data_IF_236272956524
#
_entry.id   IF_236272956524
#
_cell.length_a   1.000
_cell.length_b   1.000
_cell.length_c   1.000
_cell.angle_alpha   90.00
_cell.angle_beta   90.00
_cell.angle_gamma   90.00
#
_symmetry.space_group_name_H-M   'P 1'
#
loop_
_entity.id
_entity.type
_entity.pdbx_description
1 polymer ?
#
# COMPACT_ATOMS: atom_id res chain seq x y z
N UNK A 1 32.15 39.03 -23.90
CA UNK A 1 31.03 38.81 -23.06
C UNK A 1 30.02 39.61 -22.79
N UNK A 2 29.05 40.04 -22.94
CA UNK A 2 28.13 41.04 -22.27
C UNK A 2 27.93 40.86 -20.92
N UNK A 3 28.29 41.91 -20.25
CA UNK A 3 27.67 41.90 -18.33
C UNK A 3 26.72 41.96 -18.24
N UNK A 4 26.41 41.03 -17.68
CA UNK A 4 25.06 40.52 -17.27
C UNK A 4 23.93 41.43 -16.51
N UNK A 5 22.39 41.91 -17.59
CA UNK A 5 21.88 43.08 -16.95
C UNK A 5 20.91 42.67 -15.86
N UNK A 6 21.03 43.17 -15.17
CA UNK A 6 20.51 43.45 -13.35
C UNK A 6 19.06 43.82 -13.81
N UNK A 7 18.81 43.44 -12.89
CA UNK A 7 16.65 43.44 -12.67
C UNK A 7 16.64 44.24 -11.30
N UNK A 8 15.65 45.25 -11.26
CA UNK A 8 15.21 45.17 -9.79
C UNK A 8 14.08 44.42 -9.34
N UNK A 9 14.39 43.97 -7.49
CA UNK A 9 13.37 43.11 -7.88
C UNK A 9 11.89 42.70 -8.22
N UNK A 10 11.29 44.05 -8.21
CA UNK A 10 9.98 44.09 -8.74
C UNK A 10 10.07 43.56 -11.00
N UNK A 11 10.66 44.06 -11.17
CA UNK A 11 11.02 43.85 -12.44
C UNK A 11 11.30 42.06 -12.58
N UNK A 12 12.32 41.54 -11.67
CA UNK A 12 12.42 40.52 -11.66
C UNK A 12 11.23 39.18 -11.40
N UNK A 13 10.39 39.73 -10.68
CA UNK A 13 8.98 39.69 -10.29
C UNK A 13 8.12 39.45 -11.19
N UNK A 14 8.04 40.48 -12.07
CA UNK A 14 7.36 40.12 -13.60
C UNK A 14 7.96 39.08 -14.25
N UNK A 15 9.32 39.38 -14.55
CA UNK A 15 9.51 38.47 -15.74
C UNK A 15 9.56 36.64 -15.32
N UNK A 16 9.63 36.34 -13.57
CA UNK A 16 9.55 35.51 -13.15
C UNK A 16 8.02 34.51 -12.97
N UNK A 17 7.15 35.37 -13.16
CA UNK A 17 5.81 35.71 -11.82
C UNK A 17 6.07 35.08 -10.53
N UNK A 18 7.13 34.87 -10.11
CA UNK A 18 7.32 34.83 -8.19
C UNK A 18 6.79 36.61 -7.50
N UNK A 19 6.22 36.14 -6.58
CA UNK A 19 6.11 37.75 -6.03
C UNK A 19 7.67 38.07 -5.28
N UNK A 20 7.31 39.54 -4.56
CA UNK A 20 8.08 40.04 -3.90
C UNK A 20 8.65 39.08 -2.55
N UNK A 21 7.45 38.72 -2.53
CA UNK A 21 8.14 37.94 -0.51
C UNK A 21 8.09 36.84 -1.23
N UNK A 22 8.04 36.02 -2.24
CA UNK A 22 8.59 35.20 -2.37
C UNK A 22 10.05 35.28 -2.69
N UNK A 23 10.60 35.98 -3.48
CA UNK A 23 11.76 36.08 -3.63
C UNK A 23 12.84 36.70 -2.72
N UNK A 24 11.87 37.40 -1.64
CA UNK A 24 12.25 37.51 -0.44
C UNK A 24 13.14 36.44 0.78
N UNK A 25 12.06 35.76 0.84
CA UNK A 25 11.88 34.43 0.87
C UNK A 25 12.76 33.11 0.28
N UNK A 26 13.09 33.30 -0.64
CA UNK A 26 13.99 32.64 -1.43
C UNK A 26 15.50 32.97 -1.54
N UNK A 27 16.01 34.03 -1.23
CA UNK A 27 16.97 34.68 -0.55
C UNK A 27 17.11 34.12 1.07
N UNK A 28 16.45 34.73 1.72
CA UNK A 28 16.71 34.16 3.39
C UNK A 28 17.24 32.84 3.32
N UNK A 29 16.59 31.68 2.98
CA UNK A 29 16.88 30.22 2.92
C UNK A 29 17.61 29.94 1.93
N UNK A 30 18.53 30.72 1.11
CA UNK A 30 19.36 30.42 0.11
C UNK A 30 19.27 29.50 -1.16
N UNK A 31 17.74 29.64 -1.39
CA UNK A 31 17.38 28.96 -2.72
C UNK A 31 17.64 29.85 -4.03
N UNK A 32 17.56 31.10 -3.55
CA UNK A 32 17.82 31.72 -5.08
C UNK A 32 17.84 33.70 -4.74
N UNK A 33 19.61 33.86 -4.57
CA UNK A 33 20.24 34.86 -3.80
C UNK A 33 20.07 35.69 -5.05
N UNK A 34 19.81 37.65 -4.73
CA UNK A 34 20.31 38.27 -5.30
C UNK A 34 21.82 38.66 -5.70
N UNK A 35 21.94 38.70 -6.94
CA UNK A 35 23.34 38.88 -7.48
C UNK A 35 23.70 40.23 -6.99
N UNK A 36 23.27 41.34 -6.28
CA UNK A 36 23.45 42.25 -5.51
C UNK A 36 22.73 42.85 -4.42
N UNK A 37 23.11 43.53 -3.70
CA UNK A 37 21.89 44.04 -2.25
C UNK A 37 22.91 44.57 -1.36
N UNK A 38 22.00 46.09 -2.08
CA UNK A 38 22.09 47.90 -1.50
C UNK A 38 22.48 47.51 -0.53
N UNK A 39 23.58 47.82 0.38
CA UNK A 39 23.81 47.95 1.93
C UNK A 39 23.05 48.98 2.66
N UNK A 40 22.69 50.33 2.07
CA UNK A 40 22.14 51.41 2.29
C UNK A 40 20.38 51.20 2.42
N UNK A 41 20.30 50.86 1.23
CA UNK A 41 18.65 50.69 1.07
C UNK A 41 18.40 48.72 1.29
N UNK A 42 18.95 47.79 1.03
CA UNK A 42 18.44 46.79 1.12
C UNK A 42 17.69 46.29 0.06
N UNK A 43 18.16 47.50 -0.98
CA UNK A 43 17.44 46.81 -2.68
C UNK A 43 18.41 45.74 -3.12
N UNK A 44 17.72 44.56 -3.37
CA UNK A 44 17.77 43.43 -4.09
C UNK A 44 17.91 43.49 -5.95
N UNK A 45 19.11 43.53 -6.13
CA UNK A 45 18.69 43.27 -7.61
C UNK A 45 19.12 41.65 -8.35
N UNK A 46 18.79 41.36 -9.23
CA UNK A 46 19.00 39.82 -9.60
C UNK A 46 19.23 39.72 -11.67
N UNK A 47 19.87 38.68 -12.11
CA UNK A 47 20.79 38.93 -13.01
C UNK A 47 19.67 38.01 -14.16
N UNK A 48 19.46 38.87 -15.00
CA UNK A 48 18.54 37.98 -16.32
C UNK A 48 18.76 36.50 -16.27
N UNK A 49 20.30 36.08 -16.65
CA UNK A 49 20.47 34.98 -16.21
C UNK A 49 20.24 33.49 -15.13
N UNK A 50 19.19 34.61 -14.25
CA UNK A 50 18.76 33.91 -13.13
C UNK A 50 17.28 33.58 -13.34
N UNK A 51 16.84 34.16 -14.22
CA UNK A 51 15.35 33.87 -14.93
C UNK A 51 14.91 32.52 -14.88
N UNK A 52 15.73 31.64 -15.56
CA UNK A 52 15.38 29.92 -15.91
C UNK A 52 15.74 29.47 -14.70
N UNK A 53 16.40 29.99 -13.63
CA UNK A 53 16.53 29.07 -12.40
C UNK A 53 15.51 29.33 -11.92
N UNK A 54 14.72 30.49 -11.40
CA UNK A 54 13.74 31.42 -11.24
C UNK A 54 12.09 30.36 -11.46
N UNK A 55 12.30 30.10 -12.71
CA UNK A 55 11.52 28.95 -13.14
C UNK A 55 11.47 27.97 -13.38
N UNK A 56 12.59 27.38 -12.97
CA UNK A 56 12.32 26.20 -12.58
C UNK A 56 12.46 25.83 -11.43
N UNK A 57 12.74 26.39 -10.34
CA UNK A 57 12.09 26.48 -8.90
C UNK A 57 10.50 26.79 -8.83
N UNK A 58 10.10 27.78 -9.74
CA UNK A 58 8.57 27.97 -9.82
C UNK A 58 8.10 26.76 -9.68
N UNK A 59 8.22 25.91 -11.18
CA UNK A 59 7.77 24.63 -11.50
C UNK A 59 7.83 23.42 -10.58
N UNK A 60 8.95 23.46 -10.14
CA UNK A 60 8.90 22.24 -9.07
C UNK A 60 7.68 22.75 -7.53
N UNK A 61 7.84 23.83 -7.22
CA UNK A 61 6.44 24.65 -6.41
C UNK A 61 5.77 23.65 -6.64
N UNK A 62 4.83 24.18 -7.94
CA UNK A 62 3.68 24.08 -8.67
C UNK A 62 3.66 22.27 -8.81
N UNK A 63 4.41 21.63 -8.49
CA UNK A 63 4.60 20.15 -8.75
C UNK A 63 4.65 20.27 -6.85
N UNK A 64 4.47 20.80 -5.74
CA UNK A 64 4.37 20.56 -4.55
C UNK A 64 5.59 19.87 -4.22
N UNK A 65 6.88 19.85 -4.81
CA UNK A 65 8.34 19.86 -4.00
C UNK A 65 8.30 20.93 -3.00
N UNK A 66 9.26 19.64 -1.97
CA UNK A 66 9.57 20.98 -0.56
C UNK A 66 10.45 21.76 -1.04
N UNK A 67 10.82 23.24 -0.14
CA UNK A 67 11.64 24.01 -0.84
C UNK A 67 13.23 23.19 -0.42
N UNK A 68 13.33 22.20 0.79
CA UNK A 68 14.64 21.98 0.97
C UNK A 68 14.94 21.48 -0.03
N UNK A 69 13.72 20.24 -0.74
CA UNK A 69 14.20 19.36 -1.82
C UNK A 69 14.60 20.21 -3.21
N UNK A 70 13.74 21.45 -3.34
CA UNK A 70 14.38 21.83 -4.68
C UNK A 70 15.77 22.80 -4.69
N UNK A 71 16.28 22.78 -3.07
CA UNK A 71 17.10 23.52 -2.87
C UNK A 71 18.35 22.19 -3.46
N UNK A 72 17.97 21.14 -2.83
CA UNK A 72 19.11 19.99 -3.30
C UNK A 72 19.31 19.62 -4.43
N UNK A 73 18.45 19.74 -5.12
CA UNK A 73 18.32 19.51 -6.83
C UNK A 73 18.84 20.12 -7.44
N UNK A 74 18.37 22.03 -7.03
CA UNK A 74 19.24 22.70 -7.21
C UNK A 74 20.72 23.36 -7.34
N UNK A 75 21.11 22.64 -6.11
CA UNK A 75 22.99 22.48 -6.17
C UNK A 75 23.41 21.48 -6.20
N UNK A 76 23.20 20.63 -6.66
CA UNK A 76 23.41 19.04 -7.12
C UNK A 76 23.95 19.24 -8.42
N UNK A 77 25.29 19.13 -8.56
CA UNK A 77 25.83 18.82 -9.96
C UNK A 77 25.84 17.58 -10.85
N UNK A 78 25.67 16.44 -9.87
CA UNK A 78 25.72 15.03 -10.59
C UNK A 78 24.23 14.85 -11.01
N UNK A 79 24.22 14.59 -12.61
CA UNK A 79 22.98 14.42 -13.41
C UNK A 79 22.20 12.96 -12.70
N UNK A 80 23.37 11.96 -12.94
CA UNK A 80 22.45 10.78 -11.51
C UNK A 80 21.42 11.06 -10.42
N UNK A 81 22.27 11.86 -9.66
CA UNK A 81 21.63 12.03 -8.04
C UNK A 81 20.67 12.97 -8.46
N UNK A 82 21.09 13.98 -8.98
CA UNK A 82 19.67 15.07 -9.35
C UNK A 82 18.33 14.84 -9.98
N UNK A 83 18.52 13.34 -11.36
CA UNK A 83 17.35 12.24 -11.44
C UNK A 83 16.79 11.58 -10.49
N UNK A 84 17.89 11.19 -9.66
CA UNK A 84 17.11 10.37 -8.14
C UNK A 84 15.97 10.78 -7.01
N UNK A 85 16.65 12.00 -7.22
CA UNK A 85 15.98 13.34 -5.99
C UNK A 85 14.37 13.71 -6.85
N UNK A 86 14.64 13.96 -8.43
CA UNK A 86 13.62 14.13 -9.22
C UNK A 86 12.33 12.88 -9.42
N UNK A 87 13.33 11.69 -9.49
CA UNK A 87 12.04 10.60 -9.76
C UNK A 87 11.39 9.95 -7.98
N UNK A 88 12.37 10.48 -7.01
CA UNK A 88 11.64 9.87 -5.88
C UNK A 88 10.25 10.83 -5.46
N UNK A 89 9.99 12.05 -5.78
CA UNK A 89 8.86 13.04 -6.18
C UNK A 89 7.73 12.43 -7.07
N UNK A 90 8.78 12.05 -7.93
CA UNK A 90 7.27 11.32 -8.60
C UNK A 90 6.92 10.35 -8.20
N UNK A 91 7.86 9.40 -8.19
CA UNK A 91 7.15 8.04 -6.86
C UNK A 91 5.73 8.25 -5.89
N UNK A 92 6.50 9.48 -5.35
CA UNK A 92 5.50 10.19 -4.10
C UNK A 92 4.28 10.49 -4.73
N UNK A 93 4.01 11.66 -5.93
CA UNK A 93 2.98 12.17 -6.20
C UNK A 93 2.38 11.30 -7.07
N UNK A 94 2.59 9.52 -7.77
CA UNK A 94 1.99 8.56 -8.40
C UNK A 94 1.31 7.98 -6.86
N UNK A 95 2.35 7.24 -6.09
CA UNK A 95 1.90 7.27 -4.78
C UNK A 95 -0.08 7.76 -4.37
N UNK A 96 0.30 8.96 -3.86
CA UNK A 96 -0.52 9.95 -3.78
C UNK A 96 -2.01 10.02 -4.52
N UNK A 97 -1.90 10.12 -5.92
CA UNK A 97 -2.72 9.59 -7.12
C UNK A 97 -3.44 8.72 -6.30
N UNK A 98 -2.52 7.43 -6.43
CA UNK A 98 -3.57 5.91 -6.45
C UNK A 98 -4.15 6.19 -5.40
N UNK A 99 -3.49 6.56 -4.13
CA UNK A 99 -4.60 6.82 -2.90
C UNK A 99 -5.79 7.42 -2.91
N UNK A 100 -5.95 8.65 -3.51
CA UNK A 100 -6.92 9.37 -4.12
C UNK A 100 -7.65 9.18 -4.63
N UNK A 101 -7.01 8.57 -6.31
CA UNK A 101 -8.17 7.53 -6.37
C UNK A 101 -9.38 6.59 -6.15
N UNK A 102 -8.54 5.75 -5.26
CA UNK A 102 -9.19 4.78 -4.09
C UNK A 102 -10.23 5.61 -3.45
N UNK A 103 -10.01 6.48 -2.59
CA UNK A 103 -10.74 7.19 -1.50
C UNK A 103 -11.92 7.67 -2.56
N UNK A 104 -11.29 7.81 -3.96
CA UNK A 104 -12.46 8.46 -4.41
C UNK A 104 -13.48 7.37 -4.50
N UNK A 105 -13.02 6.65 -4.94
CA UNK A 105 -14.28 5.03 -5.35
C UNK A 105 -14.57 4.41 -4.55
N UNK A 106 -13.89 4.41 -3.29
CA UNK A 106 -14.89 3.67 -1.78
C UNK A 106 -15.94 4.84 -1.22
N UNK A 107 -16.22 6.00 -1.56
CA UNK A 107 -17.01 7.03 -1.40
C UNK A 107 -18.13 6.86 -2.13
N UNK A 108 -17.54 6.68 -3.72
CA UNK A 108 -18.97 6.56 -4.70
C UNK A 108 -19.53 5.11 -3.89
N UNK A 109 -18.93 4.31 -3.89
CA UNK A 109 -19.27 2.91 -3.39
C UNK A 109 -19.94 3.08 -2.07
N UNK A 110 -20.32 4.04 -1.22
CA UNK A 110 -20.99 4.18 0.12
C UNK A 110 -22.10 5.14 -0.74
N UNK A 111 -21.95 6.07 -2.02
CA UNK A 111 -23.46 7.35 -2.45
C UNK A 111 -24.07 6.12 -3.12
N UNK A 112 -23.45 4.82 -3.63
CA UNK A 112 -24.19 4.02 -4.86
C UNK A 112 -24.21 2.36 -4.02
N UNK A 113 -24.45 1.96 -2.75
CA UNK A 113 -24.50 1.15 -2.53
C UNK A 113 -24.50 -0.34 -3.68
N UNK A 114 -24.28 -0.38 -4.47
CA UNK A 114 -24.02 -1.87 -5.10
C UNK A 114 -25.17 -2.74 -4.28
N UNK A 115 -25.33 -4.00 -4.84
CA UNK A 115 -25.93 -4.76 -4.16
C UNK A 115 -25.15 -5.45 -3.24
N UNK A 116 -25.87 -5.32 -2.23
CA UNK A 116 -24.60 -5.44 -0.67
C UNK A 116 -23.66 -7.18 -1.30
N UNK A 117 -22.73 -6.98 -1.23
CA UNK A 117 -22.03 -8.25 -1.32
C UNK A 117 -22.76 -9.48 -1.38
N UNK A 118 -23.35 -9.55 -2.01
CA UNK A 118 -24.55 -10.87 -1.83
C UNK A 118 -23.13 -12.58 -2.34
N UNK A 119 -21.91 -11.91 -1.75
CA UNK A 119 -21.17 -13.27 -1.30
C UNK A 119 -22.45 -14.59 -1.11
N UNK A 120 -22.77 -15.36 -2.24
CA UNK A 120 -23.86 -16.50 -1.72
C UNK A 120 -22.77 -17.11 -0.23
N UNK A 121 -23.93 -16.89 1.12
CA UNK A 121 -23.43 -17.32 2.49
C UNK A 121 -23.70 -19.16 2.34
N UNK A 122 -22.12 -19.87 2.37
CA UNK A 122 -22.19 -21.07 2.23
C UNK A 122 -22.13 -21.93 3.94
N UNK A 123 -22.42 -23.65 3.51
CA UNK A 123 -21.52 -23.79 4.57
C UNK A 123 -20.65 -25.10 3.99
N UNK A 124 -19.82 -25.15 4.66
CA UNK A 124 -18.59 -25.88 4.03
C UNK A 124 -17.49 -26.98 5.50
N UNK A 125 -18.05 -28.33 4.96
CA UNK A 125 -16.66 -28.69 6.09
C UNK A 125 -15.73 -29.20 5.10
N UNK A 126 -13.87 -28.47 6.20
CA UNK A 126 -13.27 -28.97 5.78
C UNK A 126 -11.96 -30.10 6.38
N UNK A 127 -12.03 -30.43 5.70
CA UNK A 127 -10.87 -31.84 6.86
C UNK A 127 -9.78 -31.08 7.14
N UNK A 128 -8.77 -32.13 8.17
CA UNK A 128 -7.60 -31.81 8.33
C UNK A 128 -6.93 -32.03 7.17
N UNK A 129 -5.77 -31.07 7.42
CA UNK A 129 -5.16 -30.59 5.98
C UNK A 129 -3.07 -30.85 6.70
N UNK A 130 -2.57 -31.37 6.22
CA UNK A 130 -1.26 -31.02 6.34
C UNK A 130 -0.92 -29.93 5.32
N UNK A 131 -0.15 -28.87 5.79
CA UNK A 131 0.42 -27.83 5.31
C UNK A 131 1.63 -27.07 5.39
N UNK A 132 2.58 -27.07 5.01
CA UNK A 132 3.35 -25.60 5.63
C UNK A 132 3.02 -24.46 5.46
N UNK A 133 3.83 -24.01 6.87
CA UNK A 133 3.56 -22.29 7.00
C UNK A 133 4.75 -21.55 7.44
N UNK A 134 4.22 -19.92 7.46
CA UNK A 134 4.97 -19.07 8.39
C UNK A 134 3.88 -18.60 8.86
N UNK A 135 4.30 -18.34 10.82
CA UNK A 135 3.79 -17.78 11.56
C UNK A 135 4.61 -16.60 12.31
N UNK A 136 3.85 -15.60 12.31
CA UNK A 136 4.24 -14.75 12.97
C UNK A 136 3.55 -13.59 13.50
N UNK A 137 3.74 -12.73 14.36
CA UNK A 137 3.07 -11.71 15.01
C UNK A 137 3.27 -10.07 14.43
N UNK A 138 1.89 -9.78 13.26
CA UNK A 138 2.13 -8.99 12.59
C UNK A 138 1.49 -7.56 12.97
N UNK A 139 1.37 -6.47 12.37
CA UNK A 139 0.72 -5.22 12.38
C UNK A 139 -0.29 -5.03 11.35
N UNK A 140 -1.52 -5.02 11.20
CA UNK A 140 -2.65 -4.55 11.03
C UNK A 140 -1.74 -4.04 9.25
N UNK A 141 -1.55 -2.96 9.15
CA UNK A 141 -1.22 -2.05 8.33
C UNK A 141 0.19 -3.10 7.40
N UNK A 142 0.84 -3.61 7.84
CA UNK A 142 1.57 -4.50 6.85
C UNK A 142 1.08 -5.77 7.16
N UNK A 143 -0.14 -6.38 7.20
CA UNK A 143 -0.39 -7.37 7.06
C UNK A 143 -0.61 -8.02 5.87
N UNK A 144 -1.02 -7.46 4.72
CA UNK A 144 -1.13 -8.02 3.55
C UNK A 144 0.08 -8.09 2.97
N UNK A 145 1.34 -7.13 2.81
CA UNK A 145 2.70 -6.76 2.70
C UNK A 145 3.06 -8.13 2.95
N UNK A 146 2.86 -8.71 4.43
CA UNK A 146 3.43 -9.56 4.99
C UNK A 146 2.91 -11.04 4.14
N UNK A 147 1.79 -11.23 4.11
CA UNK A 147 0.76 -12.43 3.63
C UNK A 147 1.37 -12.80 2.20
N UNK A 148 1.47 -11.68 1.33
CA UNK A 148 2.50 -11.61 -0.30
C UNK A 148 3.71 -12.53 -0.19
N UNK A 149 4.59 -11.76 1.19
CA UNK A 149 5.72 -11.99 0.98
C UNK A 149 5.91 -13.62 1.51
N UNK A 150 5.43 -13.58 2.17
CA UNK A 150 5.21 -15.40 2.79
C UNK A 150 4.75 -16.37 2.61
N UNK A 151 3.41 -16.36 1.57
CA UNK A 151 3.10 -16.39 0.56
C UNK A 151 3.84 -17.23 -0.21
N UNK A 152 4.66 -16.18 -1.31
CA UNK A 152 5.97 -16.27 -2.13
C UNK A 152 6.84 -17.28 -1.72
N UNK A 153 7.52 -17.50 -0.43
CA UNK A 153 8.18 -17.66 0.10
C UNK A 153 7.41 -19.36 0.13
N UNK A 154 6.61 -19.66 0.73
CA UNK A 154 6.26 -21.30 0.96
C UNK A 154 5.91 -21.74 -0.79
N UNK A 155 5.86 -21.13 -1.58
CA UNK A 155 5.57 -21.17 -2.94
C UNK A 155 6.38 -22.04 -3.42
N UNK A 156 7.91 -20.89 -3.35
CA UNK A 156 9.27 -20.78 -3.58
C UNK A 156 9.73 -22.47 -3.36
N UNK A 157 9.37 -22.53 -1.72
CA UNK A 157 10.15 -23.73 -1.13
C UNK A 157 9.58 -24.60 -1.41
N UNK A 158 8.08 -25.09 -2.00
CA UNK A 158 7.49 -26.07 -2.41
C UNK A 158 8.11 -26.84 -3.69
N UNK A 159 7.76 -25.96 -4.89
CA UNK A 159 8.48 -25.99 -5.82
C UNK A 159 10.42 -26.42 -5.36
N UNK A 160 10.81 -25.49 -4.77
CA UNK A 160 12.70 -25.81 -4.82
C UNK A 160 12.40 -27.31 -4.62
N UNK A 161 11.93 -27.63 -3.74
CA UNK A 161 11.87 -29.20 -2.98
C UNK A 161 11.42 -30.34 -3.60
N UNK A 162 10.84 -30.23 -4.49
CA UNK A 162 9.99 -31.22 -5.60
C UNK A 162 8.79 -31.83 -5.34
N UNK A 163 8.53 -30.84 -4.46
CA UNK A 163 6.72 -31.21 -3.29
C UNK A 163 5.83 -30.70 -4.41
N UNK A 164 4.68 -31.52 -4.33
CA UNK A 164 3.25 -30.61 -4.82
C UNK A 164 2.76 -30.02 -4.23
N UNK A 165 2.10 -28.83 -4.37
CA UNK A 165 0.81 -28.31 -3.74
C UNK A 165 -0.25 -29.11 -3.99
N UNK A 166 -1.26 -29.08 -2.95
CA UNK A 166 -1.97 -29.63 -2.90
C UNK A 166 -3.23 -29.25 -1.88
N UNK A 167 -4.47 -28.46 -2.82
CA UNK A 167 -5.22 -27.79 -2.42
C UNK A 167 -4.83 -26.27 -2.50
N UNK A 168 -6.01 -25.34 -1.49
CA UNK A 168 -6.00 -24.10 -2.16
C UNK A 168 -4.74 -23.38 -0.98
N UNK A 169 -4.30 -22.59 -0.88
CA UNK A 169 -3.27 -21.53 0.19
C UNK A 169 -4.45 -20.80 1.12
N UNK A 170 -3.95 -20.65 2.21
CA UNK A 170 -5.07 -19.88 2.83
C UNK A 170 -4.39 -19.24 4.25
N UNK A 171 -5.09 -18.25 4.82
CA UNK A 171 -4.84 -17.66 5.94
C UNK A 171 -5.47 -18.15 6.91
N UNK A 172 -4.47 -17.95 8.61
CA UNK A 172 -5.07 -17.82 10.31
C UNK A 172 -4.90 -17.01 10.52
N UNK A 173 -5.88 -16.13 10.83
CA UNK A 173 -5.68 -14.69 11.58
C UNK A 173 -6.09 -14.39 12.85
N UNK A 174 -5.67 -14.43 13.72
CA UNK A 174 -6.22 -14.24 15.00
C UNK A 174 -7.01 -13.01 15.46
N UNK A 175 -8.04 -12.62 16.25
CA UNK A 175 -8.57 -11.74 16.35
C UNK A 175 -8.42 -10.73 17.05
N UNK A 176 -6.87 -10.93 17.85
CA UNK A 176 -5.89 -9.52 18.19
C UNK A 176 -5.47 -8.77 16.93
N UNK A 177 -5.15 -9.54 16.06
CA UNK A 177 -4.71 -9.00 14.26
C UNK A 177 -6.04 -7.81 14.57
N UNK A 178 -6.58 -7.69 14.66
CA UNK A 178 -8.03 -6.49 14.05
C UNK A 178 -8.41 -5.66 15.20
N UNK A 179 -8.22 -6.78 16.38
CA UNK A 179 -9.27 -5.88 17.86
C UNK A 179 -7.94 -4.58 18.29
N UNK A 180 -6.50 -5.05 18.25
CA UNK A 180 -5.66 -4.55 19.00
C UNK A 180 -4.51 -4.20 17.82
N UNK A 181 -4.53 -4.13 16.42
CA UNK A 181 -4.13 -3.75 15.11
C UNK A 181 -2.43 -4.40 15.17
N UNK A 182 -2.61 -5.60 15.70
CA UNK A 182 -1.17 -6.60 16.19
C UNK A 182 -1.75 -7.83 16.63
N UNK A 183 -1.26 -8.64 15.77
CA UNK A 183 -1.59 -10.33 16.45
C UNK A 183 -0.66 -11.38 15.53
N UNK A 184 -1.25 -12.18 15.91
CA UNK A 184 -0.41 -13.90 15.25
C UNK A 184 -0.99 -13.93 14.16
N UNK A 185 -0.05 -14.23 12.97
CA UNK A 185 -1.16 -14.36 11.88
C UNK A 185 -0.11 -15.23 11.30
N UNK A 186 -0.95 -16.39 10.28
CA UNK A 186 -0.53 -17.38 10.11
C UNK A 186 -0.75 -17.43 8.51
N UNK A 187 0.02 -18.12 7.54
CA UNK A 187 0.07 -18.23 6.22
C UNK A 187 0.46 -19.79 5.97
N UNK A 188 -0.22 -20.79 5.16
CA UNK A 188 -0.27 -21.57 4.70
C UNK A 188 -0.62 -22.12 3.40
N UNK A 189 0.39 -23.18 3.02
CA UNK A 189 0.66 -24.07 1.81
C UNK A 189 0.15 -25.41 1.56
N UNK A 190 -1.04 -25.71 1.11
CA UNK A 190 -1.47 -27.26 1.68
C UNK A 190 0.03 -28.38 0.47
N UNK A 191 0.05 -29.07 0.92
CA UNK A 191 1.58 -30.11 -0.26
C UNK A 191 1.45 -31.62 0.20
N UNK A 192 1.96 -32.32 -0.99
CA UNK A 192 2.13 -33.78 -0.98
C UNK A 192 3.47 -33.92 -1.34
N UNK A 193 4.04 -34.84 -0.46
CA UNK A 193 5.56 -35.14 -0.20
C UNK A 193 6.40 -34.72 0.67
N UNK A 194 7.49 -35.30 0.75
CA UNK A 194 8.79 -34.67 1.60
C UNK A 194 9.42 -33.07 1.43
N UNK A 195 8.82 -32.13 2.62
CA UNK A 195 9.45 -31.51 2.91
C UNK A 195 10.29 -30.98 4.05
N UNK A 196 11.22 -30.59 3.69
CA UNK A 196 12.78 -30.37 5.06
C UNK A 196 12.45 -28.57 5.08
N UNK A 197 11.74 -29.07 7.00
CA UNK A 197 11.99 -27.18 7.47
C UNK A 197 13.83 -26.54 7.02
N UNK A 198 13.08 -25.07 6.36
CA UNK A 198 14.10 -24.10 6.15
C UNK A 198 13.60 -23.09 6.58
N UNK A 199 14.67 -22.50 7.19
CA UNK A 199 14.36 -20.74 7.73
C UNK A 199 13.15 -20.55 8.76
N UNK A 200 12.26 -20.28 8.74
CA UNK A 200 10.94 -19.88 9.22
C UNK A 200 10.11 -20.62 9.09
N UNK A 201 10.18 -21.80 8.22
CA UNK A 201 9.10 -22.68 7.67
C UNK A 201 8.77 -23.72 8.44
N UNK A 202 7.31 -23.86 8.92
CA UNK A 202 6.71 -25.09 9.80
C UNK A 202 5.63 -26.04 9.59
N UNK A 203 5.82 -27.01 9.50
CA UNK A 203 4.62 -28.15 9.51
C UNK A 203 3.69 -27.80 10.17
N UNK A 204 2.62 -27.46 9.88
CA UNK A 204 0.92 -27.21 10.14
C UNK A 204 -0.03 -28.18 9.79
N UNK A 205 -0.97 -28.58 10.38
CA UNK A 205 -1.86 -29.58 10.27
C UNK A 205 -3.29 -28.68 10.61
N UNK A 206 -3.77 -28.11 9.97
CA UNK A 206 -4.69 -27.01 9.40
C UNK A 206 -6.12 -27.82 9.72
N UNK A 207 -6.87 -27.45 10.92
CA UNK A 207 -7.37 -28.67 11.51
C UNK A 207 -8.86 -28.95 10.84
N UNK A 208 -9.52 -29.76 10.88
CA UNK A 208 -11.10 -30.10 10.47
C UNK A 208 -12.11 -29.19 11.12
N UNK A 209 -12.75 -28.55 10.09
CA UNK A 209 -13.59 -27.74 11.07
C UNK A 209 -15.13 -27.42 10.14
N UNK A 210 -16.14 -27.06 10.67
CA UNK A 210 -17.48 -26.44 9.89
C UNK A 210 -17.08 -24.93 9.64
N UNK A 211 -17.29 -25.00 8.80
CA UNK A 211 -17.37 -23.41 8.11
C UNK A 211 -18.61 -22.95 7.66
N UNK A 212 -19.20 -21.38 8.10
CA UNK A 212 -19.96 -20.53 7.41
C UNK A 212 -18.96 -19.71 6.58
N UNK A 213 -19.32 -19.43 4.97
CA UNK A 213 -18.25 -19.28 4.14
C UNK A 213 -19.00 -18.35 3.56
N UNK A 214 -18.30 -17.57 2.83
CA UNK A 214 -18.18 -16.45 1.86
C UNK A 214 -17.26 -15.81 0.85
N UNK A 215 -17.79 -15.62 -0.23
CA UNK A 215 -16.10 -15.59 -1.40
C UNK A 215 -16.99 -14.03 -1.65
N UNK A 216 -15.25 -13.53 -0.95
CA UNK A 216 -15.30 -11.88 -1.57
C UNK A 216 -14.47 -12.13 -3.50
N UNK A 217 -15.06 -10.90 -3.76
CA UNK A 217 -14.50 -10.92 -5.03
C UNK A 217 -14.00 -9.11 -5.45
N UNK A 218 -12.69 -9.54 -6.08
CA UNK A 218 -12.10 -8.04 -6.19
C UNK A 218 -11.03 -7.96 -5.08
N UNK A 219 -10.25 -6.94 -4.87
CA UNK A 219 -9.20 -5.89 -3.89
C UNK A 219 -9.67 -6.27 -2.33
N UNK A 220 -8.89 -6.43 -1.97
CA UNK A 220 -9.12 -6.41 -0.06
C UNK A 220 -9.11 -5.24 0.65
N UNK A 221 -9.85 -4.39 -0.52
CA UNK A 221 -10.36 -3.10 0.37
C UNK A 221 -11.93 -2.80 0.78
N UNK A 222 -12.41 -4.12 0.07
CA UNK A 222 -13.73 -3.88 0.78
C UNK A 222 -14.41 -5.44 1.35
N UNK A 223 -12.97 -5.95 2.23
CA UNK A 223 -13.47 -6.89 2.84
C UNK A 223 -13.91 -7.13 4.26
N UNK A 224 -14.04 -6.02 4.82
CA UNK A 224 -14.78 -5.27 5.76
C UNK A 224 -16.32 -5.76 5.82
N UNK A 225 -17.12 -5.45 4.40
CA UNK A 225 -18.35 -5.91 3.95
C UNK A 225 -18.80 -7.24 3.92
N UNK A 226 -17.46 -7.82 3.46
CA UNK A 226 -17.80 -9.74 3.30
C UNK A 226 -17.51 -10.30 4.89
N UNK A 227 -16.62 -9.78 5.89
CA UNK A 227 -16.78 -9.81 7.02
C UNK A 227 -17.63 -9.79 7.86
N UNK A 228 -18.77 -8.42 7.60
CA UNK A 228 -19.92 -7.94 8.27
C UNK A 228 -20.66 -8.55 8.02
N UNK A 229 -20.71 -9.43 6.45
CA UNK A 229 -22.07 -10.20 6.38
C UNK A 229 -22.80 -11.42 6.63
N UNK A 230 -20.62 -12.57 7.30
CA UNK A 230 -20.79 -13.21 7.49
C UNK A 230 -21.56 -13.27 9.00
N UNK A 231 -20.45 -12.74 9.80
CA UNK A 231 -21.00 -11.87 11.24
C UNK A 231 -21.91 -11.97 11.35
N UNK A 232 -22.68 -11.84 10.35
CA UNK A 232 -24.47 -11.13 10.61
C UNK A 232 -24.67 -12.69 10.96
N UNK A 233 -25.22 -12.94 9.44
CA UNK A 233 -25.23 -14.53 9.57
C UNK A 233 -24.89 -15.18 10.54
N UNK A 234 -23.54 -15.32 11.51
CA UNK A 234 -23.12 -16.82 11.96
C UNK A 234 -23.90 -15.84 13.08
N UNK A 235 -24.19 -14.98 13.61
CA UNK A 235 -25.23 -14.41 14.89
C UNK A 235 -26.19 -14.94 14.44
N UNK A 236 -27.22 -14.78 14.06
CA UNK A 236 -28.36 -14.59 13.44
C UNK A 236 -28.55 -16.35 13.27
N UNK A 237 -27.86 -17.39 12.68
CA UNK A 237 -27.94 -18.74 12.28
C UNK A 237 -27.09 -19.70 12.30
N UNK A 238 -26.18 -19.28 13.68
CA UNK A 238 -25.10 -20.81 13.43
C UNK A 238 -24.55 -19.99 15.00
N UNK A 239 -23.68 -21.36 15.86
CA UNK A 239 -23.12 -20.75 16.67
C UNK A 239 -21.96 -21.18 16.48
N UNK A 240 -20.73 -20.22 16.89
CA UNK A 240 -19.42 -19.72 16.48
C UNK A 240 -18.75 -20.41 17.54
N UNK A 241 -18.11 -20.92 17.09
CA UNK A 241 -16.76 -21.11 18.07
C UNK A 241 -15.44 -20.60 17.88
N UNK A 242 -15.07 -20.72 19.35
CA UNK A 242 -14.21 -19.78 19.69
C UNK A 242 -12.50 -20.37 18.82
N UNK A 243 -12.43 -20.18 17.62
CA UNK A 243 -11.12 -20.33 16.71
C UNK A 243 -10.97 -19.28 15.57
N UNK A 244 -10.43 -18.79 15.24
CA UNK A 244 -9.62 -18.01 14.28
C UNK A 244 -10.57 -17.87 13.29
N UNK A 245 -10.83 -16.75 12.78
CA UNK A 245 -11.15 -17.02 10.57
C UNK A 245 -10.30 -17.83 10.25
N UNK A 246 -10.62 -18.37 9.06
CA UNK A 246 -9.74 -18.31 7.98
C UNK A 246 -10.06 -18.28 6.42
N UNK A 247 -8.95 -17.90 5.97
CA UNK A 247 -9.28 -16.91 4.33
C UNK A 247 -8.63 -18.47 3.39
N UNK A 248 -8.86 -18.37 2.70
CA UNK A 248 -8.50 -19.53 1.41
C UNK A 248 -8.69 -18.76 0.55
N UNK A 249 -7.51 -18.42 -0.47
CA UNK A 249 -7.10 -17.71 -1.78
C UNK A 249 -7.25 -18.50 -2.98
N UNK A 250 -8.53 -18.07 -3.42
CA UNK A 250 -9.08 -18.89 -4.61
C UNK A 250 -8.23 -18.08 -5.76
N UNK A 251 -8.59 -17.39 -5.78
CA UNK A 251 -7.18 -16.44 -6.96
C UNK A 251 -6.94 -15.37 -6.37
N UNK A 252 -5.22 -15.27 -6.33
CA UNK A 252 -4.68 -14.37 -5.80
C UNK A 252 -3.46 -13.49 -6.49
N UNK A 253 -3.03 -12.66 -5.84
CA UNK A 253 -1.30 -12.08 -6.48
C UNK A 253 -0.85 -12.88 -7.48
N UNK A 254 -0.56 -14.25 -6.63
CA UNK A 254 0.19 -15.04 -7.17
C UNK A 254 -0.07 -15.65 -8.80
N UNK A 255 -1.74 -15.55 -8.86
CA UNK A 255 -2.18 -15.90 -10.07
C UNK A 255 -2.97 -14.50 -11.32
N UNK A 256 -2.84 -13.81 -10.79
CA UNK A 256 -3.04 -12.54 -11.34
C UNK A 256 -2.92 -11.33 -10.82
N UNK A 257 -2.03 -10.25 -11.88
CA UNK A 257 -2.50 -8.68 -11.11
C UNK A 257 -3.34 -7.83 -11.21
N UNK A 258 -4.29 -8.47 -12.04
CA UNK A 258 -5.39 -8.24 -12.11
C UNK A 258 -6.36 -8.51 -10.55
N UNK A 259 -6.47 -7.09 -10.09
CA UNK A 259 -7.26 -7.18 -8.50
C UNK A 259 -8.62 -7.34 -8.81
N UNK A 260 -9.74 -7.31 -9.71
CA UNK A 260 -10.82 -7.44 -9.80
C UNK A 260 -11.23 -9.10 -10.35
N UNK A 261 -10.53 -9.35 -10.71
CA UNK A 261 -10.25 -11.19 -10.85
C UNK A 261 -9.93 -12.34 -9.13
N UNK A 262 -9.33 -11.03 -8.18
CA UNK A 262 -9.03 -11.91 -6.95
C UNK A 262 -10.31 -12.69 -6.45
N UNK A 263 -10.46 -13.58 -5.62
CA UNK A 263 -11.73 -14.15 -4.99
C UNK A 263 -11.01 -14.97 -3.72
N UNK A 264 -11.65 -14.33 -2.55
CA UNK A 264 -11.06 -15.33 -1.42
C UNK A 264 -12.50 -15.28 -0.39
N UNK A 265 -12.18 -16.58 -0.25
CA UNK A 265 -12.92 -17.34 0.92
C UNK A 265 -12.73 -17.33 1.98
N UNK A 266 -13.99 -16.62 3.06
CA UNK A 266 -13.94 -16.08 3.92
C UNK A 266 -14.35 -17.56 4.68
N UNK A 267 -13.90 -17.84 6.29
CA UNK A 267 -14.66 -18.88 6.55
C UNK A 267 -14.52 -18.65 7.74
N UNK A 268 -15.85 -18.46 8.60
CA UNK A 268 -16.13 -18.43 10.27
C UNK A 268 -16.14 -20.11 10.57
N UNK A 269 -15.29 -20.44 11.82
CA UNK A 269 -15.75 -21.82 12.25
C UNK A 269 -16.88 -21.46 13.14
N UNK A 270 -17.65 -22.91 13.10
CA UNK A 270 -18.76 -22.89 13.57
C UNK A 270 -19.07 -24.35 14.10
N UNK A 271 -20.26 -24.46 15.20
CA UNK A 271 -20.94 -25.42 15.46
C UNK A 271 -21.72 -26.02 15.15
N UNK A 272 -22.09 -26.89 13.40
CA UNK A 272 -22.83 -27.24 12.94
C UNK A 272 -23.82 -28.55 13.50
N UNK A 273 -24.57 -28.63 14.20
CA UNK A 273 -25.55 -29.99 14.21
C UNK A 273 -26.28 -30.35 13.47
N UNK A 274 -25.80 -31.36 12.05
CA UNK A 274 -26.84 -31.73 11.14
C UNK A 274 -27.64 -32.89 11.54
N UNK A 275 -28.97 -31.97 11.52
CA UNK A 275 -30.15 -32.40 12.01
C UNK A 275 -29.93 -34.03 10.93
N UNK A 276 -29.55 -35.23 11.29
CA UNK A 276 -30.18 -36.06 10.50
C UNK A 276 -31.39 -36.60 9.71
#
# INVERSE_FOLDING_TARGET
MSSPVLLAIGDFSRATQLSVKMLRHYHQIGLLEPVDVDRATGYRRYSTDQISTAQIIRRFRALEMPLDEIRTVMSTTDIPQRNELINAHLIRLESQLAHTKRAVESLRELLEPGPAAEGRIGYRRVEATEAIAISEVVNLSDALTWVQGALAELYATVTAQGARIRGTAGGIFADDLIANERGPATVFVPFAGDIRRTGRLTELVVPAAELVTVVHAGSYHDFDLAYGALATHVAQHAIPVDEPIREYFLVGPQDTRDETAWRTEIGWPVFHTTTT
#
